data_IF_344015887532
#
_entry.id   IF_344015887532
#
_cell.length_a   1.000
_cell.length_b   1.000
_cell.length_c   1.000
_cell.angle_alpha   90.00
_cell.angle_beta   90.00
_cell.angle_gamma   90.00
#
_symmetry.space_group_name_H-M   'P 1'
#
loop_
_entity.id
_entity.type
_entity.pdbx_description
1 polymer ?
#
# COMPACT_ATOMS: atom_id res chain seq x y z
N UNK A 1 4.85 2.52 -6.21
CA UNK A 1 4.04 1.44 -5.66
C UNK A 1 2.70 0.92 -6.69
N UNK A 2 1.93 1.69 -6.66
CA UNK A 2 0.62 1.37 -7.54
C UNK A 2 0.85 0.65 -8.76
N UNK A 3 2.13 0.87 -9.14
CA UNK A 3 2.28 0.09 -11.01
C UNK A 3 2.71 -1.32 -10.72
N UNK A 4 3.49 -1.58 -9.69
CA UNK A 4 3.81 -2.67 -9.33
C UNK A 4 2.80 -3.71 -8.50
N UNK A 5 1.50 -2.77 -7.62
CA UNK A 5 0.75 -3.59 -7.55
C UNK A 5 -0.35 -4.14 -8.89
N UNK A 6 -0.34 -2.87 -9.56
CA UNK A 6 -1.38 -3.30 -10.73
C UNK A 6 -0.66 -4.84 -11.62
N UNK A 7 0.80 -4.49 -11.63
CA UNK A 7 1.19 -6.00 -12.77
C UNK A 7 1.31 -6.90 -11.91
N UNK A 8 1.25 -6.68 -10.67
CA UNK A 8 1.60 -8.58 -10.05
C UNK A 8 0.09 -9.02 -10.11
N UNK A 9 -1.08 -7.95 -9.91
CA UNK A 9 -2.28 -8.66 -10.24
C UNK A 9 -2.73 -9.08 -11.54
N UNK A 10 -1.99 -8.19 -12.54
CA UNK A 10 -2.33 -8.92 -14.22
C UNK A 10 -1.88 -10.43 -14.14
N UNK A 11 -0.23 -10.40 -13.91
CA UNK A 11 0.87 -11.56 -13.66
C UNK A 11 -0.25 -12.88 -13.02
N UNK A 12 -0.90 -12.66 -12.20
CA UNK A 12 -1.45 -13.53 -11.41
C UNK A 12 -2.85 -13.61 -11.51
N UNK A 13 -3.93 -12.96 -12.50
CA UNK A 13 -4.77 -12.80 -13.21
C UNK A 13 -5.46 -14.05 -13.70
N UNK A 14 -6.39 -14.27 -14.55
CA UNK A 14 -6.59 -15.00 -15.36
C UNK A 14 -5.83 -15.91 -16.41
N UNK A 15 -5.82 -17.28 -16.16
CA UNK A 15 -4.59 -17.67 -17.41
C UNK A 15 -5.54 -18.99 -18.23
N UNK A 16 -4.42 -19.05 -19.47
CA UNK A 16 -3.17 -18.46 -19.56
C UNK A 16 -3.41 -17.04 -19.92
N UNK A 17 -2.08 -16.39 -19.82
CA UNK A 17 -1.95 -15.28 -20.08
C UNK A 17 -2.19 -14.74 -21.63
N UNK A 18 -2.67 -13.54 -22.09
CA UNK A 18 -2.83 -13.83 -23.82
C UNK A 18 -1.79 -13.20 -24.32
N UNK A 19 -0.84 -12.86 -23.52
CA UNK A 19 0.60 -11.56 -24.14
C UNK A 19 1.69 -12.32 -23.04
N UNK A 20 2.87 -12.21 -23.50
CA UNK A 20 4.17 -12.34 -22.69
C UNK A 20 4.20 -11.45 -22.05
N UNK A 21 4.65 -11.63 -20.61
CA UNK A 21 4.84 -10.85 -19.49
C UNK A 21 5.67 -9.53 -20.02
N UNK A 22 6.41 -9.34 -20.26
CA UNK A 22 7.33 -8.45 -21.09
C UNK A 22 6.05 -7.24 -21.83
N UNK A 23 5.64 -7.45 -22.74
CA UNK A 23 4.11 -7.01 -23.64
C UNK A 23 3.26 -6.14 -22.27
N UNK A 24 3.18 -7.12 -21.23
CA UNK A 24 2.44 -6.03 -20.42
C UNK A 24 3.05 -5.64 -19.69
N UNK A 25 4.44 -5.89 -18.97
CA UNK A 25 5.13 -4.98 -18.33
C UNK A 25 4.85 -3.27 -18.88
N UNK A 26 5.22 -3.46 -20.57
CA UNK A 26 5.07 -2.68 -21.31
C UNK A 26 3.87 -1.54 -21.17
N UNK A 27 2.67 -2.49 -21.39
CA UNK A 27 1.02 -1.91 -21.64
C UNK A 27 1.14 -1.45 -20.29
N UNK A 28 1.64 -1.80 -19.09
CA UNK A 28 0.88 -1.50 -17.73
C UNK A 28 1.76 -0.16 -17.27
N UNK A 29 3.03 -0.09 -17.73
CA UNK A 29 4.10 1.15 -17.26
C UNK A 29 3.60 2.28 -18.06
N UNK A 30 2.89 2.10 -19.60
CA UNK A 30 2.56 3.19 -20.63
C UNK A 30 1.31 3.44 -19.72
N UNK A 31 0.59 2.88 -19.03
CA UNK A 31 -0.64 3.19 -18.51
C UNK A 31 -0.49 3.82 -17.15
N UNK A 32 0.42 3.68 -16.54
CA UNK A 32 0.64 3.60 -15.25
C UNK A 32 1.45 4.47 -14.51
N UNK A 33 2.43 4.62 -15.25
CA UNK A 33 4.05 5.02 -14.79
C UNK A 33 4.20 5.98 -15.50
N UNK A 34 4.90 7.15 -14.95
CA UNK A 34 5.25 8.41 -15.55
C UNK A 34 6.25 8.51 -16.62
N UNK A 35 7.05 7.37 -16.52
CA UNK A 35 8.07 7.10 -17.03
C UNK A 35 8.16 5.79 -18.08
N UNK A 36 8.21 6.17 -19.67
CA UNK A 36 8.25 5.40 -20.84
C UNK A 36 9.27 4.09 -20.53
N UNK A 37 8.64 2.83 -21.17
CA UNK A 37 9.40 1.72 -21.02
C UNK A 37 10.71 1.82 -22.17
N UNK A 38 11.90 0.92 -21.30
CA UNK A 38 13.06 1.14 -21.91
C UNK A 38 13.53 -0.28 -22.67
N UNK A 39 13.02 -0.04 -23.84
CA UNK A 39 13.55 -1.74 -24.94
C UNK A 39 14.42 -2.50 -24.32
N UNK A 40 14.39 -4.01 -24.86
CA UNK A 40 15.37 -4.99 -24.71
C UNK A 40 15.61 -4.91 -23.64
N UNK A 41 14.86 -5.00 -22.16
CA UNK A 41 14.68 -5.06 -20.99
C UNK A 41 13.33 -6.09 -20.81
N UNK A 42 13.89 -6.82 -19.54
CA UNK A 42 12.85 -7.67 -18.95
C UNK A 42 12.92 -7.48 -17.38
N UNK A 43 12.36 -6.39 -16.95
CA UNK A 43 13.10 -5.85 -15.39
C UNK A 43 11.78 -6.89 -14.68
N UNK A 44 11.16 -7.05 -15.07
CA UNK A 44 10.03 -8.09 -14.15
C UNK A 44 10.73 -9.61 -13.91
N UNK A 45 11.83 -10.19 -14.27
CA UNK A 45 12.69 -10.95 -13.76
C UNK A 45 13.35 -10.95 -12.82
N UNK A 46 13.36 -9.41 -12.78
CA UNK A 46 14.36 -9.10 -11.50
C UNK A 46 13.00 -8.80 -10.17
N UNK A 47 12.06 -8.72 -10.46
CA UNK A 47 10.98 -8.55 -9.50
C UNK A 47 10.77 -10.18 -8.82
N UNK A 48 11.27 -10.04 -7.67
CA UNK A 48 11.15 -11.14 -6.68
C UNK A 48 10.16 -11.47 -6.27
N UNK A 49 9.08 -10.44 -5.83
CA UNK A 49 8.00 -10.32 -5.20
C UNK A 49 6.77 -11.15 -5.84
N UNK A 50 7.13 -11.39 -7.37
CA UNK A 50 6.00 -12.29 -8.05
C UNK A 50 6.34 -13.46 -8.01
N UNK A 51 7.16 -13.76 -7.22
CA UNK A 51 7.26 -14.90 -6.96
C UNK A 51 7.01 -15.44 -5.31
N UNK A 52 6.82 -16.14 -4.70
CA UNK A 52 5.95 -16.61 -3.34
C UNK A 52 5.67 -15.19 -2.54
N UNK A 53 5.24 -14.13 -3.39
CA UNK A 53 4.54 -13.16 -3.05
C UNK A 53 3.24 -12.72 -3.83
N UNK A 54 3.15 -13.25 -4.97
CA UNK A 54 2.27 -13.33 -5.85
C UNK A 54 0.56 -12.51 -5.50
N UNK A 55 0.33 -12.20 -6.06
CA UNK A 55 -0.97 -11.37 -5.92
C UNK A 55 -1.49 -10.93 -4.87
N UNK A 56 -0.21 -9.99 -3.89
CA UNK A 56 -0.18 -9.56 -3.09
C UNK A 56 0.36 -8.36 -2.80
N UNK A 57 1.47 -7.89 -3.51
CA UNK A 57 2.07 -6.81 -3.58
C UNK A 57 0.81 -5.58 -3.35
N UNK A 58 -0.12 -5.35 -3.68
CA UNK A 58 -1.00 -4.32 -3.00
C UNK A 58 -1.17 -4.32 -1.52
N UNK A 59 -1.08 -4.77 -0.90
CA UNK A 59 -1.37 -5.14 0.90
C UNK A 59 -0.26 -4.04 1.34
N UNK A 60 0.84 -3.74 0.28
CA UNK A 60 2.21 -2.33 1.01
C UNK A 60 1.33 -1.31 0.77
N UNK A 61 0.70 -0.50 -0.54
CA UNK A 61 -0.28 0.13 -0.41
C UNK A 61 -1.80 0.64 1.06
N UNK A 62 -2.04 -0.64 1.20
CA UNK A 62 -3.28 -1.01 2.37
C UNK A 62 -2.59 -0.85 3.67
N UNK A 63 -1.39 -1.56 3.74
CA UNK A 63 -0.88 -1.39 4.98
C UNK A 63 -0.24 0.07 5.40
N UNK A 64 0.30 1.10 4.17
CA UNK A 64 0.84 2.24 4.28
C UNK A 64 -1.08 3.21 4.66
N UNK A 65 -1.59 3.14 4.50
CA UNK A 65 -2.90 3.75 4.31
C UNK A 65 -3.33 3.67 5.80
N UNK A 66 -3.49 2.48 6.08
CA UNK A 66 -3.71 1.83 7.42
C UNK A 66 -2.70 2.59 8.74
N UNK A 67 -1.77 2.30 8.32
CA UNK A 67 -0.20 3.02 9.01
C UNK A 67 -0.42 4.93 9.30
N UNK A 68 -1.02 5.42 8.21
CA UNK A 68 -1.15 6.85 8.07
C UNK A 68 -2.31 7.67 8.82
N UNK A 69 -3.40 6.70 8.76
CA UNK A 69 -4.53 7.12 9.21
C UNK A 69 -4.48 6.45 10.79
N UNK A 70 -4.10 5.79 11.19
CA UNK A 70 -3.85 5.46 12.60
C UNK A 70 -2.91 6.59 13.33
N UNK A 71 -1.22 7.35 12.67
CA UNK A 71 -0.91 8.39 12.82
C UNK A 71 -1.80 9.61 13.29
N UNK A 72 -2.25 10.00 11.92
CA UNK A 72 -2.78 11.07 11.28
C UNK A 72 -4.12 11.03 12.91
N UNK A 73 -4.51 9.97 13.13
CA UNK A 73 -6.05 10.22 14.06
C UNK A 73 -5.92 9.77 15.02
N UNK A 74 -4.84 9.23 15.60
CA UNK A 74 -4.45 8.51 17.07
C UNK A 74 -3.40 9.16 17.57
N UNK A 75 -2.37 9.30 17.13
CA UNK A 75 -0.92 9.82 17.36
C UNK A 75 -0.07 11.26 17.17
N UNK A 76 -0.75 11.87 15.98
CA UNK A 76 -0.30 13.19 15.75
C UNK A 76 -0.24 14.32 16.59
N UNK A 77 -1.32 14.29 17.15
CA UNK A 77 -1.47 15.31 18.63
C UNK A 77 -0.77 15.42 19.64
N UNK A 78 -1.13 13.61 19.96
CA UNK A 78 0.26 13.70 21.14
C UNK A 78 0.86 12.11 21.30
N UNK A 79 2.32 12.09 20.52
CA UNK A 79 2.82 10.38 20.37
C UNK A 79 2.64 9.71 22.00
N UNK A 80 2.71 10.09 22.54
CA UNK A 80 3.18 9.29 24.29
C UNK A 80 1.57 9.15 24.94
N UNK A 81 0.60 10.07 24.13
CA UNK A 81 -0.84 9.19 24.90
C UNK A 81 -1.17 7.94 25.35
N UNK A 82 -1.05 7.42 26.64
CA UNK A 82 -1.08 6.23 27.31
C UNK A 82 -2.40 5.61 26.94
N UNK A 83 -3.17 6.48 26.98
CA UNK A 83 -4.96 5.48 26.43
C UNK A 83 -4.80 5.24 25.16
N UNK A 84 -4.19 6.25 24.30
CA UNK A 84 -4.36 6.01 22.69
C UNK A 84 -3.31 4.45 22.85
N UNK A 85 -1.96 4.47 23.19
CA UNK A 85 -1.16 3.53 23.04
C UNK A 85 -1.80 2.07 23.65
N UNK A 86 -2.48 1.86 24.97
CA UNK A 86 -3.49 0.80 25.24
C UNK A 86 -4.64 0.05 24.32
N UNK A 87 -5.00 1.56 23.52
CA UNK A 87 -5.91 1.04 22.63
C UNK A 87 -5.15 0.30 21.34
N UNK A 88 -3.80 0.96 21.04
CA UNK A 88 -3.33 0.44 20.04
C UNK A 88 -2.72 -1.08 20.45
N UNK A 89 -2.66 -1.19 21.41
CA UNK A 89 -1.89 -2.54 21.85
C UNK A 89 -3.44 -3.80 22.17
N UNK A 90 -4.60 -3.04 22.66
CA UNK A 90 -5.30 -4.27 22.55
C UNK A 90 -6.07 -4.31 21.57
N UNK A 91 -6.69 -3.51 20.74
CA UNK A 91 -7.07 -3.56 19.05
C UNK A 91 -6.19 -4.05 18.02
N UNK A 92 -4.97 -3.67 17.86
CA UNK A 92 -4.35 -4.30 16.47
C UNK A 92 -3.20 -5.05 17.22
N UNK A 93 -2.72 -4.67 18.20
CA UNK A 93 -0.96 -5.77 18.28
C UNK A 93 -1.97 -7.19 19.05
N UNK A 94 -2.82 -7.04 19.95
CA UNK A 94 -2.73 -8.23 20.84
C UNK A 94 -3.62 -9.99 20.24
N UNK A 95 -4.36 -9.37 18.95
CA UNK A 95 -4.80 -10.47 18.18
C UNK A 95 -4.09 -11.37 17.40
N UNK A 96 -2.68 -10.77 16.95
CA UNK A 96 -2.00 -11.59 16.23
C UNK A 96 -2.46 -11.89 14.67
N UNK A 97 -2.82 -12.93 14.30
CA UNK A 97 -3.37 -13.17 13.27
C UNK A 97 -5.06 -14.12 13.60
N UNK A 98 -4.85 -14.01 14.78
CA UNK A 98 -6.51 -14.33 15.29
C UNK A 98 -7.87 -13.53 15.14
N UNK A 99 -7.99 -12.45 14.78
CA UNK A 99 -8.65 -11.70 14.15
C UNK A 99 -9.02 -11.01 13.32
N UNK A 100 -9.96 -10.83 12.50
CA UNK A 100 -10.18 -10.35 11.12
C UNK A 100 -9.28 -8.65 11.10
N UNK A 101 -8.44 -8.71 9.91
CA UNK A 101 -7.98 -7.43 10.26
C UNK A 101 -8.55 -6.22 9.78
N UNK A 102 -9.37 -6.16 9.09
CA UNK A 102 -10.50 -4.83 8.92
C UNK A 102 -11.21 -4.49 10.37
N UNK A 103 -11.57 -5.29 10.94
CA UNK A 103 -12.02 -5.26 12.54
C UNK A 103 -11.30 -5.00 13.61
N UNK A 104 -9.70 -5.07 13.43
CA UNK A 104 -9.08 -4.54 13.99
C UNK A 104 -8.80 -3.32 13.67
N UNK A 105 -8.80 -2.87 12.84
CA UNK A 105 -8.57 -1.33 11.86
C UNK A 105 -9.92 -0.71 12.08
N UNK A 106 -10.86 -1.08 12.50
CA UNK A 106 -12.16 -0.68 12.65
C UNK A 106 -11.91 -0.15 14.64
N UNK A 107 -11.35 -1.21 15.15
CA UNK A 107 -11.22 -1.13 16.59
C UNK A 107 -10.34 -0.07 16.72
N UNK A 108 -9.31 0.62 16.24
CA UNK A 108 -8.19 1.43 16.27
C UNK A 108 -8.64 2.51 16.34
N UNK A 109 -9.38 2.79 14.84
CA UNK A 109 -10.47 3.97 14.35
C UNK A 109 -11.62 4.47 14.67
N UNK A 110 -12.07 3.26 15.48
CA UNK A 110 -13.71 3.50 16.34
C UNK A 110 -14.44 3.88 14.83
N UNK A 111 -14.03 3.39 13.53
CA UNK A 111 -14.76 3.88 12.23
C UNK A 111 -14.46 2.47 11.45
N UNK A 112 -15.54 2.83 10.18
CA UNK A 112 -15.40 1.72 8.81
C UNK A 112 -14.49 2.55 8.00
N UNK A 113 -13.39 2.39 7.70
CA UNK A 113 -12.88 3.29 6.53
C UNK A 113 -13.70 2.57 5.64
N UNK A 114 -13.42 3.67 4.40
CA UNK A 114 -14.17 3.13 2.95
C UNK A 114 -12.86 2.91 1.77
N UNK A 115 -12.78 3.23 0.99
CA UNK A 115 -12.03 2.90 0.06
C UNK A 115 -11.20 4.31 -0.42
N UNK A 116 -12.05 5.21 -0.21
CA UNK A 116 -11.69 6.89 -0.47
C UNK A 116 -10.73 7.10 0.86
N UNK A 117 -11.21 6.81 2.31
CA UNK A 117 -10.08 7.08 3.12
C UNK A 117 -8.66 6.51 3.11
N UNK A 118 -8.44 5.04 2.42
CA UNK A 118 -7.34 4.46 2.33
C UNK A 118 -6.84 5.34 1.15
N UNK A 119 -7.52 5.94 -0.28
CA UNK A 119 -7.11 6.46 -0.64
C UNK A 119 -6.05 8.22 -0.71
N UNK A 120 -7.10 8.91 0.54
CA UNK A 120 -6.99 10.07 1.23
C UNK A 120 -5.71 10.09 1.76
N UNK A 121 -5.66 8.82 2.55
CA UNK A 121 -4.58 8.66 3.75
C UNK A 121 -3.10 8.36 2.58
N UNK A 122 -3.42 7.76 1.68
CA UNK A 122 -2.04 7.50 0.99
C UNK A 122 -1.54 8.88 0.03
N UNK A 123 -2.42 9.94 -0.77
CA UNK A 123 -2.66 10.67 -1.02
C UNK A 123 -2.00 12.05 -0.33
N UNK A 124 -2.45 12.03 1.27
CA UNK A 124 -2.14 13.22 2.14
C UNK A 124 -0.91 12.94 2.59
N UNK A 125 -0.32 11.61 2.55
CA UNK A 125 1.15 11.27 3.02
C UNK A 125 2.21 11.83 1.94
N UNK A 126 1.86 11.81 0.25
CA UNK A 126 2.78 12.20 -0.72
C UNK A 126 3.02 14.08 -0.44
N UNK A 127 2.02 14.60 0.00
CA UNK A 127 1.74 16.27 -0.38
C UNK A 127 2.88 16.35 0.85
N UNK A 128 2.83 15.67 2.30
CA UNK A 128 3.32 16.07 3.18
C UNK A 128 4.99 15.89 3.27
N UNK A 129 5.68 14.56 2.23
CA UNK A 129 6.73 14.34 2.13
C UNK A 129 7.40 15.58 0.65
N UNK A 130 6.04 16.03 0.11
CA UNK A 130 6.49 17.37 -0.78
C UNK A 130 6.85 19.07 -0.08
N UNK A 131 5.59 18.98 0.74
CA UNK A 131 6.55 20.18 1.36
C UNK A 131 7.50 20.26 2.41
N UNK A 132 8.23 18.74 3.19
CA UNK A 132 9.08 18.95 3.91
C UNK A 132 10.16 18.91 3.41
N UNK A 133 10.20 18.51 2.07
CA UNK A 133 11.67 18.16 0.77
C UNK A 133 11.51 19.71 0.44
N UNK A 134 10.95 20.67 -0.16
CA UNK A 134 11.02 21.89 -0.09
C UNK A 134 11.28 23.06 1.31
N UNK A 135 10.85 22.85 2.29
CA UNK A 135 11.77 23.12 3.56
C UNK A 135 12.98 22.43 3.66
N UNK A 136 13.34 21.66 3.81
CA UNK A 136 14.57 21.47 4.05
C UNK A 136 15.55 21.31 2.46
N UNK A 137 15.36 22.23 1.69
CA UNK A 137 15.99 22.66 0.82
C UNK A 137 16.14 24.21 0.54
#
# INVERSE_FOLDING_TARGET
>A
MVFYAALDQIYHGKHPLKKSTTEILKETQEKVYGLPYVPNTAWQLRFSHLVGYGAKYYSYLMSRAVASMVWKQCFAQDPFDRAMGERYRREMLAHGGGKEPILMVQGMLQKSPSVEDFVDALVSDLDQDFETFIMDS
#
